data_IF_262650111267
#
_entry.id   IF_262650111267
#
_cell.length_a   1.000
_cell.length_b   1.000
_cell.length_c   1.000
_cell.angle_alpha   90.00
_cell.angle_beta   90.00
_cell.angle_gamma   90.00
#
_symmetry.space_group_name_H-M   'P 1'
#
loop_
_entity.id
_entity.type
_entity.pdbx_description
1 polymer ?
#
# COMPACT_ATOMS: atom_id res chain seq x y z
N UNK A 1 5.06 -24.98 -1.41
CA UNK A 1 3.38 -24.86 -1.43
C UNK A 1 2.92 -23.07 -0.15
N UNK A 2 3.80 -23.07 0.70
CA UNK A 2 3.30 -22.14 1.61
C UNK A 2 3.15 -20.45 0.43
N UNK A 3 3.99 -20.31 -0.77
CA UNK A 3 3.55 -19.32 -1.73
C UNK A 3 2.29 -19.95 -2.59
N UNK A 4 2.14 -21.02 -2.89
CA UNK A 4 1.49 -21.21 -3.58
C UNK A 4 -0.36 -20.86 -2.39
N UNK A 5 -0.50 -21.53 -1.17
CA UNK A 5 -0.90 -21.22 -0.45
C UNK A 5 -1.77 -19.88 -0.46
N UNK A 6 -0.90 -19.01 -0.09
CA UNK A 6 -1.31 -17.13 -0.13
C UNK A 6 -1.87 -16.71 -1.44
N UNK A 7 -1.30 -17.57 -2.22
CA UNK A 7 -1.52 -17.21 -4.01
C UNK A 7 -3.17 -17.71 -4.22
N UNK A 8 -3.45 -18.75 -3.69
CA UNK A 8 -4.69 -19.36 -4.09
C UNK A 8 -5.57 -18.19 -3.14
N UNK A 9 -5.38 -18.30 -2.05
CA UNK A 9 -6.68 -17.34 -1.18
C UNK A 9 -6.48 -16.18 -1.44
N UNK A 10 -5.75 -15.04 -1.96
CA UNK A 10 -5.73 -13.54 -2.58
C UNK A 10 -6.61 -13.98 -4.31
N UNK A 11 -6.78 -15.23 -4.62
CA UNK A 11 -7.81 -15.20 -5.92
C UNK A 11 -8.62 -16.63 -5.94
N UNK A 12 -9.33 -16.30 -4.69
CA UNK A 12 -10.07 -17.15 -4.41
C UNK A 12 -11.81 -17.21 -4.36
N UNK A 13 -11.95 -15.55 -4.49
CA UNK A 13 -12.92 -14.68 -4.55
C UNK A 13 -13.03 -14.40 -6.20
N UNK A 14 -12.68 -15.16 -7.18
CA UNK A 14 -12.72 -14.77 -8.31
C UNK A 14 -13.20 -16.07 -9.41
N UNK A 15 -13.83 -15.65 -10.19
CA UNK A 15 -14.41 -16.76 -10.71
C UNK A 15 -12.68 -16.95 -11.99
N UNK A 16 -12.02 -18.52 -12.07
CA UNK A 16 -11.00 -18.43 -12.62
C UNK A 16 -11.33 -18.30 -14.02
N UNK A 17 -10.58 -17.16 -14.50
CA UNK A 17 -10.78 -16.53 -16.22
C UNK A 17 -9.68 -17.48 -16.80
N UNK A 18 -10.20 -18.25 -17.76
CA UNK A 18 -9.69 -18.71 -18.76
C UNK A 18 -9.48 -20.23 -18.53
N UNK A 19 -10.27 -20.84 -17.82
CA UNK A 19 -9.75 -22.42 -17.40
C UNK A 19 -10.66 -22.83 -18.66
N UNK A 20 -11.75 -22.29 -19.21
CA UNK A 20 -12.14 -23.05 -20.60
C UNK A 20 -11.62 -22.88 -21.90
N UNK A 21 -10.62 -21.80 -22.04
CA UNK A 21 -9.87 -21.80 -22.53
C UNK A 21 -8.27 -22.94 -22.83
N UNK A 22 -7.92 -23.77 -21.64
CA UNK A 22 -7.39 -24.71 -22.15
C UNK A 22 -7.77 -26.15 -22.48
N UNK A 23 -6.76 -26.98 -22.64
CA UNK A 23 -6.92 -28.67 -23.09
C UNK A 23 -7.91 -29.51 -22.03
N UNK A 24 -9.00 -30.40 -22.23
CA UNK A 24 -10.10 -30.51 -21.22
C UNK A 24 -8.95 -31.12 -20.12
N UNK A 25 -7.78 -32.30 -20.35
CA UNK A 25 -7.06 -32.50 -19.67
C UNK A 25 -6.08 -31.62 -18.58
N UNK A 26 -6.06 -30.29 -18.31
CA UNK A 26 -5.55 -29.51 -18.19
C UNK A 26 -6.30 -28.62 -17.49
N UNK A 27 -8.03 -29.03 -17.51
CA UNK A 27 -9.42 -28.16 -16.95
C UNK A 27 -9.04 -29.05 -15.77
N UNK A 28 -9.45 -30.16 -16.05
CA UNK A 28 -9.39 -31.03 -14.82
C UNK A 28 -8.71 -31.05 -13.86
N UNK A 29 -7.10 -30.96 -13.99
CA UNK A 29 -5.93 -30.83 -13.18
C UNK A 29 -6.06 -29.63 -12.90
N UNK A 30 -6.51 -28.17 -13.19
CA UNK A 30 -6.54 -26.89 -12.40
C UNK A 30 -7.85 -27.29 -11.66
N UNK A 31 -9.08 -28.13 -11.95
CA UNK A 31 -10.03 -28.04 -10.66
C UNK A 31 -9.95 -28.61 -9.79
N UNK A 32 -8.92 -30.02 -9.92
CA UNK A 32 -8.60 -31.15 -9.02
C UNK A 32 -8.05 -30.43 -8.14
N UNK A 33 -6.70 -29.56 -8.53
CA UNK A 33 -6.17 -28.61 -7.55
C UNK A 33 -6.61 -27.79 -6.86
N UNK A 34 -7.44 -26.97 -7.44
CA UNK A 34 -8.49 -26.08 -6.53
C UNK A 34 -9.32 -26.84 -5.45
N UNK A 35 -9.99 -28.10 -6.19
CA UNK A 35 -10.77 -28.83 -4.70
C UNK A 35 -9.87 -29.03 -3.77
N UNK A 36 -8.13 -29.46 -4.00
CA UNK A 36 -7.44 -30.20 -2.93
C UNK A 36 -7.31 -28.59 -2.23
N UNK A 37 -6.94 -28.05 -2.81
CA UNK A 37 -6.74 -26.63 -1.88
C UNK A 37 -8.15 -25.95 -1.12
N UNK A 38 -8.89 -25.85 -1.28
CA UNK A 38 -10.32 -25.64 -0.31
C UNK A 38 -10.34 -26.49 0.26
N UNK A 39 -10.05 -28.05 -0.20
CA UNK A 39 -11.03 -28.95 1.04
C UNK A 39 -9.29 -29.13 2.20
N UNK A 40 -8.42 -28.60 2.23
CA UNK A 40 -6.85 -28.50 2.79
C UNK A 40 -7.18 -27.36 3.48
N UNK A 41 -7.75 -26.36 3.01
CA UNK A 41 -7.29 -24.89 3.20
C UNK A 41 -8.44 -24.31 3.83
N UNK A 42 -9.52 -24.48 2.94
CA UNK A 42 -10.83 -23.48 3.21
C UNK A 42 -11.08 -23.44 4.85
N UNK A 43 -11.15 -23.97 5.61
CA UNK A 43 -11.18 -23.54 6.90
C UNK A 43 -10.65 -22.54 7.68
N UNK A 44 -9.22 -22.63 7.32
CA UNK A 44 -7.95 -21.47 7.42
C UNK A 44 -8.80 -20.14 6.96
N UNK A 45 -9.09 -20.24 5.60
CA UNK A 45 -9.69 -19.19 4.75
C UNK A 45 -10.64 -18.92 5.70
N UNK A 46 -11.33 -19.10 5.52
CA UNK A 46 -12.67 -18.87 6.36
C UNK A 46 -12.72 -17.92 7.87
N UNK A 47 -11.64 -18.89 8.85
CA UNK A 47 -10.94 -18.08 9.58
C UNK A 47 -10.58 -16.77 9.34
N UNK A 48 -9.74 -16.89 8.33
CA UNK A 48 -9.36 -15.05 8.28
C UNK A 48 -10.24 -14.44 8.18
N UNK A 49 -10.86 -14.33 6.51
CA UNK A 49 -12.33 -13.60 5.90
C UNK A 49 -13.03 -13.14 7.53
N UNK A 50 -13.09 -14.33 8.09
CA UNK A 50 -14.16 -13.92 9.71
C UNK A 50 -13.34 -12.90 10.31
N UNK A 51 -12.17 -13.10 10.32
CA UNK A 51 -11.23 -11.91 11.35
C UNK A 51 -11.40 -10.75 10.40
N UNK A 52 -10.76 -10.62 9.41
CA UNK A 52 -10.97 -9.77 9.18
C UNK A 52 -12.18 -8.36 8.58
N UNK A 53 -13.28 -9.36 7.99
CA UNK A 53 -14.71 -9.20 8.14
C UNK A 53 -14.82 -8.33 9.52
N UNK A 54 -14.44 -8.72 10.64
CA UNK A 54 -14.46 -7.96 12.09
C UNK A 54 -13.69 -6.79 12.09
N UNK A 55 -12.91 -6.42 11.35
CA UNK A 55 -12.10 -5.30 11.57
C UNK A 55 -10.59 -5.88 12.05
N UNK A 56 -10.21 -7.18 12.78
CA UNK A 56 -9.36 -7.65 13.19
C UNK A 56 -8.36 -8.84 12.36
N UNK A 57 -7.67 -8.90 12.86
CA UNK A 57 -6.21 -9.74 12.18
C UNK A 57 -5.58 -10.45 13.13
N UNK A 58 -5.10 -11.96 13.24
CA UNK A 58 -4.01 -12.28 13.94
C UNK A 58 -2.26 -12.61 13.18
N UNK A 59 -1.30 -12.90 14.08
CA UNK A 59 -0.02 -13.24 13.40
C UNK A 59 -0.62 -14.01 12.58
N UNK A 60 -1.16 -15.64 13.06
CA UNK A 60 -1.66 -16.46 11.45
C UNK A 60 -2.21 -16.17 10.59
N UNK A 61 -2.63 -15.16 10.58
CA UNK A 61 -3.79 -14.55 8.84
C UNK A 61 -2.75 -12.99 8.65
N UNK A 62 -1.98 -12.75 9.42
CA UNK A 62 -1.19 -11.10 8.50
C UNK A 62 -1.02 -10.87 7.67
N UNK A 63 -0.62 -12.61 6.76
CA UNK A 63 0.24 -12.64 5.29
C UNK A 63 -1.22 -12.09 4.44
N UNK A 64 -2.41 -12.78 4.82
CA UNK A 64 -3.37 -13.16 4.07
C UNK A 64 -4.07 -11.22 3.92
N UNK A 65 -3.54 -10.91 5.06
CA UNK A 65 -4.17 -9.13 4.64
C UNK A 65 -3.58 -8.20 3.81
N UNK A 66 -2.58 -8.80 3.45
CA UNK A 66 -1.53 -8.34 2.18
C UNK A 66 -1.16 -8.45 1.10
N UNK A 67 -2.73 -8.39 0.13
CA UNK A 67 -2.36 -9.32 -1.49
C UNK A 67 -1.16 -8.14 -1.98
N UNK A 68 -0.57 -8.66 -3.05
CA UNK A 68 0.70 -8.21 -4.35
C UNK A 68 -0.27 -7.00 -4.91
N UNK A 69 0.11 -5.32 -4.87
CA UNK A 69 -0.75 -4.82 -5.63
C UNK A 69 -1.91 -4.10 -4.69
N UNK A 70 -1.71 -4.26 -3.60
CA UNK A 70 -2.64 -3.55 -2.45
C UNK A 70 -2.42 -2.44 -2.40
N UNK A 71 -3.16 -1.28 -1.53
CA UNK A 71 -2.87 -0.08 -1.26
C UNK A 71 -2.83 -0.56 -0.22
N UNK A 72 -1.54 -0.19 0.70
CA UNK A 72 -1.68 0.39 2.27
C UNK A 72 -0.98 1.53 2.35
N UNK A 73 -1.57 1.86 3.58
CA UNK A 73 -1.84 3.16 4.53
C UNK A 73 -0.61 3.27 5.96
N UNK A 74 0.11 4.80 6.06
CA UNK A 74 0.59 4.46 7.50
C UNK A 74 0.66 6.10 7.58
N UNK A 75 0.98 6.36 8.65
CA UNK A 75 0.94 7.83 9.27
C UNK A 75 2.57 8.20 9.57
N UNK A 76 2.72 9.73 8.79
CA UNK A 76 4.03 10.32 9.37
C UNK A 76 3.73 11.42 9.67
N UNK A 77 4.25 12.18 10.73
CA UNK A 77 3.87 13.27 11.34
C UNK A 77 2.12 13.85 10.85
N UNK A 78 1.59 12.66 11.83
CA UNK A 78 0.23 13.09 11.61
C UNK A 78 -0.26 13.37 10.06
N UNK A 79 -0.03 12.98 9.11
CA UNK A 79 -0.18 12.86 7.45
C UNK A 79 -0.36 11.53 7.40
N UNK A 80 -1.51 10.90 6.33
CA UNK A 80 -1.92 9.80 5.96
C UNK A 80 -0.69 9.76 4.72
N UNK A 81 -0.07 8.15 4.14
CA UNK A 81 0.68 7.96 3.69
C UNK A 81 0.51 6.76 3.16
N UNK A 82 0.52 6.56 1.81
CA UNK A 82 0.00 5.34 0.59
C UNK A 82 0.80 4.41 0.34
N UNK A 83 1.45 3.38 0.29
CA UNK A 83 2.12 2.55 -0.68
C UNK A 83 1.79 1.64 -1.31
N UNK A 84 1.83 1.24 -2.24
CA UNK A 84 1.80 -0.18 -2.90
C UNK A 84 2.78 -0.97 -2.51
N UNK A 85 1.67 -2.47 -2.11
CA UNK A 85 2.30 -3.73 -1.76
C UNK A 85 3.08 -4.12 -2.78
N UNK A 86 4.22 -4.94 -2.86
CA UNK A 86 5.28 -5.79 -3.93
C UNK A 86 5.54 -7.20 -3.66
N UNK A 87 5.99 -7.33 -2.84
CA UNK A 87 6.03 -8.41 -2.07
C UNK A 87 6.37 -8.21 -0.48
N UNK A 88 6.42 -9.46 0.39
CA UNK A 88 6.53 -9.89 1.63
C UNK A 88 7.32 -10.92 2.52
N UNK A 89 7.80 -10.58 3.19
CA UNK A 89 9.08 -12.19 3.30
C UNK A 89 8.60 -12.19 5.46
N UNK A 90 8.70 -13.42 5.82
CA UNK A 90 8.93 -13.82 6.99
C UNK A 90 10.13 -13.38 7.28
N UNK A 91 10.33 -12.79 8.08
CA UNK A 91 12.00 -12.49 8.83
C UNK A 91 12.11 -13.29 9.77
N UNK A 92 11.52 -13.41 10.81
CA UNK A 92 11.61 -14.76 11.58
C UNK A 92 10.28 -15.34 12.42
N UNK A 93 10.23 -15.81 13.71
CA UNK A 93 8.92 -16.19 14.20
C UNK A 93 7.87 -15.24 14.42
N UNK A 94 8.10 -14.13 14.42
CA UNK A 94 7.53 -12.60 15.15
C UNK A 94 7.72 -11.26 14.22
N UNK A 95 8.82 -11.63 13.29
CA UNK A 95 9.00 -10.00 12.30
C UNK A 95 8.50 -10.31 10.76
N UNK A 96 7.62 -9.94 10.52
CA UNK A 96 6.98 -9.64 8.95
C UNK A 96 7.45 -8.68 8.11
N UNK A 97 7.93 -8.45 7.03
CA UNK A 97 8.94 -7.61 6.49
C UNK A 97 7.70 -7.11 4.91
N UNK A 98 7.23 -5.82 4.72
CA UNK A 98 6.29 -5.61 3.82
C UNK A 98 7.18 -4.76 2.82
N UNK A 99 7.82 -5.34 1.76
CA UNK A 99 8.60 -4.62 0.29
C UNK A 99 7.31 -4.30 -0.74
N UNK A 100 7.25 -2.05 0.03
CA UNK A 100 6.14 -1.74 -0.97
C UNK A 100 7.03 -0.01 -1.88
N UNK A 101 6.23 0.04 -2.66
CA UNK A 101 6.99 1.85 -3.13
C UNK A 101 5.35 2.42 -3.14
N UNK A 102 6.22 3.81 -3.41
CA UNK A 102 5.23 4.52 -3.20
C UNK A 102 5.50 5.62 -4.72
N UNK A 103 5.05 6.97 -5.35
CA UNK A 103 5.53 7.85 -6.54
C UNK A 103 5.89 8.97 -6.12
N UNK A 104 6.93 8.81 -6.53
CA UNK A 104 7.81 10.66 -6.62
C UNK A 104 7.58 11.05 -7.58
N UNK A 105 7.78 12.37 -7.61
CA UNK A 105 7.88 13.31 -8.63
C UNK A 105 8.83 14.59 -8.57
N UNK A 106 9.59 14.40 -9.33
CA UNK A 106 10.63 15.49 -9.69
C UNK A 106 10.87 16.40 -11.16
N UNK A 107 9.90 15.93 -11.68
CA UNK A 107 9.68 16.42 -13.14
C UNK A 107 9.43 14.86 -14.13
N UNK A 108 9.97 14.13 -13.64
CA UNK A 108 9.54 12.60 -14.27
C UNK A 108 9.12 11.48 -12.90
N UNK A 109 8.16 10.83 -13.20
CA UNK A 109 7.64 9.91 -11.97
C UNK A 109 8.66 8.85 -12.05
N UNK A 110 8.88 8.54 -10.76
CA UNK A 110 9.64 7.52 -10.46
C UNK A 110 9.30 6.55 -8.78
N UNK A 111 8.97 5.52 -8.94
CA UNK A 111 9.24 4.76 -7.62
C UNK A 111 10.17 4.45 -6.71
N UNK A 112 9.35 4.95 -5.38
CA UNK A 112 10.72 4.81 -4.40
C UNK A 112 10.48 3.46 -3.48
N UNK A 113 10.78 2.76 -3.26
CA UNK A 113 11.00 1.83 -2.60
C UNK A 113 10.81 1.90 -0.85
N UNK A 114 9.62 1.75 -0.54
CA UNK A 114 9.79 1.41 0.90
C UNK A 114 9.67 0.22 1.33
N UNK A 115 10.13 -0.37 2.78
CA UNK A 115 10.05 -1.19 3.60
C UNK A 115 9.59 -1.35 4.52
N UNK A 116 8.52 -1.88 5.00
CA UNK A 116 7.83 -2.04 6.57
C UNK A 116 7.59 -3.03 7.21
N UNK A 117 8.68 -3.16 8.67
CA UNK A 117 8.46 -4.32 9.20
C UNK A 117 7.72 -4.07 10.53
N UNK A 118 6.54 -5.26 10.30
CA UNK A 118 5.53 -5.46 11.38
C UNK A 118 6.28 -6.38 12.37
N UNK A 119 6.09 -6.35 13.81
CA UNK A 119 6.55 -7.03 14.69
C UNK A 119 5.42 -7.50 15.49
N UNK A 120 5.32 -8.67 16.39
CA UNK A 120 4.58 -8.66 16.63
C UNK A 120 5.00 -9.62 18.44
N UNK A 121 4.70 -9.45 19.61
CA UNK A 121 4.54 -9.71 20.80
C UNK A 121 4.75 -11.35 21.19
N UNK A 122 3.85 -11.82 20.66
CA UNK A 122 3.13 -13.46 21.25
C UNK A 122 2.47 -14.10 19.67
N UNK A 123 3.17 -14.91 19.71
CA UNK A 123 2.04 -15.95 18.40
C UNK A 123 1.17 -16.33 19.08
N UNK A 124 0.76 -16.29 20.37
CA UNK A 124 -0.29 -16.50 20.91
C UNK A 124 -1.60 -15.78 21.61
N UNK A 125 -1.05 -14.09 21.13
CA UNK A 125 -1.43 -12.64 21.36
C UNK A 125 -2.89 -13.46 20.12
N UNK A 126 -4.08 -13.69 20.65
CA UNK A 126 -5.39 -13.81 19.77
C UNK A 126 -5.99 -12.09 19.60
N UNK A 127 -5.59 -12.02 18.45
CA UNK A 127 -6.43 -10.99 17.44
C UNK A 127 -5.28 -9.33 17.75
N UNK A 128 -5.41 -8.46 16.48
CA UNK A 128 -5.17 -7.48 16.96
C UNK A 128 -5.85 -6.20 16.10
N UNK A 129 -6.50 -5.22 16.08
CA UNK A 129 -8.02 -4.77 15.42
C UNK A 129 -6.54 -3.91 14.10
N UNK A 130 -6.88 -4.52 12.13
CA UNK A 130 -5.90 -3.94 11.69
C UNK A 130 -5.46 -2.44 11.66
N UNK A 131 -6.33 -1.30 12.31
CA UNK A 131 -5.90 -0.44 11.94
C UNK A 131 -4.99 -0.05 13.51
N UNK A 132 -4.84 -0.61 14.43
CA UNK A 132 -3.70 -0.77 15.38
C UNK A 132 -2.35 -1.35 14.32
N UNK A 133 -2.30 -1.86 13.39
CA UNK A 133 -1.30 -2.12 12.83
C UNK A 133 -0.74 -0.60 12.25
N UNK A 134 1.00 -0.55 12.27
CA UNK A 134 1.67 0.44 11.93
C UNK A 134 1.60 0.73 10.40
N UNK A 135 1.43 -0.23 9.54
CA UNK A 135 0.74 -0.13 8.23
C UNK A 135 -0.69 -1.15 7.69
N UNK A 136 -1.13 -0.97 7.13
CA UNK A 136 -2.07 -1.97 7.47
C UNK A 136 -3.11 -1.16 5.80
N UNK A 137 -4.14 -2.55 5.23
CA UNK A 137 -4.83 -1.94 3.72
C UNK A 137 -5.72 -0.82 3.98
N UNK A 138 -5.52 0.14 3.39
CA UNK A 138 -6.61 1.52 2.93
C UNK A 138 -7.89 0.73 2.68
N UNK A 139 -8.56 -0.20 2.59
CA UNK A 139 -9.80 -1.06 2.38
C UNK A 139 -10.55 -1.03 3.97
N UNK A 140 -9.78 -0.61 4.71
CA UNK A 140 -10.07 -0.99 6.25
C UNK A 140 -10.20 0.08 6.66
N UNK A 141 -9.84 1.13 6.06
CA UNK A 141 -9.89 2.84 6.98
C UNK A 141 -11.36 3.10 6.87
N UNK A 142 -11.47 3.52 7.83
CA UNK A 142 -13.15 3.91 7.68
C UNK A 142 -13.47 5.55 8.08
N UNK A 143 -11.98 6.58 8.65
CA UNK A 143 -11.63 7.79 8.76
C UNK A 143 -12.12 8.37 7.82
N UNK A 144 -12.02 8.24 6.33
CA UNK A 144 -12.28 9.65 5.12
C UNK A 144 -10.31 9.47 4.40
N UNK A 145 -9.43 8.37 4.78
CA UNK A 145 -8.09 8.64 4.30
C UNK A 145 -7.96 8.75 2.79
N UNK A 146 -8.84 7.47 2.51
CA UNK A 146 -8.65 7.32 1.13
C UNK A 146 -9.45 9.06 0.59
N UNK A 147 -10.53 9.27 0.25
CA UNK A 147 -10.44 10.73 -0.02
C UNK A 147 -9.65 11.64 -0.14
N UNK A 148 -8.76 11.76 1.29
CA UNK A 148 -7.65 12.67 1.33
C UNK A 148 -6.78 12.28 0.58
N UNK A 149 -6.28 10.94 0.29
CA UNK A 149 -5.01 10.69 -0.43
C UNK A 149 -5.22 10.50 -1.60
N UNK A 150 -6.33 10.73 -2.68
CA UNK A 150 -7.00 10.83 -4.27
C UNK A 150 -7.26 11.97 -4.11
N UNK A 151 -7.75 12.99 -3.21
CA UNK A 151 -7.61 14.65 -3.47
C UNK A 151 -6.41 14.96 -3.55
N UNK A 152 -5.03 14.83 -2.41
CA UNK A 152 -3.81 15.09 -2.89
C UNK A 152 -3.51 14.63 -3.65
N UNK A 153 -3.40 13.39 -4.24
CA UNK A 153 -2.87 12.68 -5.64
C UNK A 153 -3.60 13.27 -6.97
N UNK A 154 -4.93 13.99 -7.09
CA UNK A 154 -5.54 14.62 -7.96
C UNK A 154 -4.56 15.93 -8.36
N UNK A 155 -4.17 16.60 -6.93
CA UNK A 155 -3.80 18.01 -6.40
C UNK A 155 -2.36 17.93 -7.83
N UNK A 156 -1.44 16.89 -6.79
CA UNK A 156 -0.37 16.93 -6.89
C UNK A 156 0.07 16.00 -8.60
N UNK A 157 -1.11 15.35 -9.17
CA UNK A 157 -0.80 15.59 -10.43
C UNK A 157 -1.26 16.62 -11.46
N UNK A 158 -2.21 17.29 -11.24
CA UNK A 158 -2.44 18.78 -11.58
C UNK A 158 -0.70 19.54 -11.64
N UNK A 159 0.30 19.79 -11.01
CA UNK A 159 1.77 19.94 -10.58
C UNK A 159 2.85 19.00 -11.22
N UNK A 160 1.79 17.95 -12.79
CA UNK A 160 2.87 17.85 -13.55
C UNK A 160 3.02 18.68 -14.73
N UNK A 161 2.11 19.26 -14.75
CA UNK A 161 1.99 20.44 -16.18
C UNK A 161 2.66 21.60 -15.30
N UNK A 162 3.34 22.33 -15.85
CA UNK A 162 3.48 24.27 -15.70
C UNK A 162 2.20 24.75 -15.03
N UNK A 163 1.41 24.95 -13.61
CA UNK A 163 0.48 25.60 -13.09
C UNK A 163 0.77 26.44 -11.50
N UNK A 164 0.04 26.99 -11.54
CA UNK A 164 -0.07 28.07 -10.34
C UNK A 164 -1.16 27.11 -9.55
N UNK A 165 -0.47 27.09 -8.34
CA UNK A 165 -1.10 26.11 -7.14
C UNK A 165 -1.42 27.92 -5.90
N UNK A 166 -2.23 27.75 -5.09
CA UNK A 166 -2.01 28.09 -3.84
C UNK A 166 -2.62 26.73 -2.68
N UNK A 167 -1.32 27.56 -2.07
CA UNK A 167 -0.67 26.95 -0.83
C UNK A 167 -1.11 27.90 0.17
N UNK A 168 -2.01 27.61 1.48
CA UNK A 168 -2.86 27.71 2.41
C UNK A 168 -1.63 26.85 3.55
N UNK A 169 -0.77 27.47 3.92
CA UNK A 169 0.18 27.12 5.36
C UNK A 169 -0.24 26.70 6.36
N UNK A 170 -0.45 25.93 7.07
CA UNK A 170 -0.87 25.50 8.68
C UNK A 170 -1.05 26.58 9.69
N UNK A 171 0.66 26.97 9.51
CA UNK A 171 0.81 27.88 10.19
C UNK A 171 1.24 29.32 9.87
N UNK A 172 0.42 29.62 8.50
CA UNK A 172 0.84 30.94 8.03
C UNK A 172 0.79 32.10 8.77
N UNK A 173 0.63 33.27 8.59
CA UNK A 173 0.88 34.70 9.54
C UNK A 173 -0.55 34.64 8.99
N UNK A 174 -1.04 36.01 9.34
CA UNK A 174 -2.47 36.40 8.80
C UNK A 174 -1.99 36.91 7.53
N UNK A 175 -1.07 37.82 7.25
CA UNK A 175 -0.80 38.48 5.50
C UNK A 175 -0.83 37.32 4.65
N UNK A 176 -0.26 36.10 5.11
CA UNK A 176 -0.06 35.03 3.89
C UNK A 176 -1.37 34.40 3.78
N UNK A 177 -2.48 34.98 5.19
CA UNK A 177 -3.96 34.06 4.62
C UNK A 177 -4.59 34.90 3.99
N UNK A 178 -4.35 36.26 4.08
CA UNK A 178 -5.15 37.15 3.39
C UNK A 178 -5.73 37.31 2.13
N UNK A 179 -3.72 37.09 1.55
CA UNK A 179 -3.24 37.30 0.23
C UNK A 179 -3.34 36.54 -0.61
N UNK A 180 -3.82 34.73 -0.34
CA UNK A 180 -3.63 33.78 -0.74
C UNK A 180 -2.56 33.82 -2.34
N UNK A 181 -1.45 33.58 -1.60
CA UNK A 181 -0.56 33.59 -2.71
C UNK A 181 -0.74 32.53 -3.11
N UNK A 182 -0.04 32.46 -5.02
CA UNK A 182 0.05 31.46 -5.70
C UNK A 182 1.38 30.89 -6.29
N UNK A 183 1.68 30.05 -6.22
CA UNK A 183 2.89 29.82 -6.12
C UNK A 183 2.94 29.13 -7.65
N UNK A 184 3.97 29.37 -8.53
CA UNK A 184 4.34 28.44 -10.24
C UNK A 184 5.06 27.29 -9.66
N UNK A 185 3.82 25.76 -9.61
CA UNK A 185 5.09 25.07 -9.94
C UNK A 185 5.23 24.56 -11.26
N UNK A 186 6.68 24.59 -11.56
CA UNK A 186 7.56 24.40 -12.54
C UNK A 186 8.32 24.07 -13.13
N UNK A 187 8.83 22.71 -12.84
CA UNK A 187 9.90 21.33 -12.46
C UNK A 187 10.47 21.92 -13.60
N UNK A 188 10.30 22.43 -15.01
CA UNK A 188 11.22 22.76 -16.58
C UNK A 188 12.01 23.84 -15.99
N UNK A 189 11.86 24.91 -15.51
CA UNK A 189 12.11 26.15 -15.08
C UNK A 189 13.15 25.59 -13.78
N UNK A 190 12.55 24.72 -12.41
CA UNK A 190 13.60 24.33 -11.47
C UNK A 190 14.71 23.82 -12.27
N UNK A 191 14.49 22.64 -13.37
CA UNK A 191 16.06 21.85 -13.54
C UNK A 191 17.02 23.31 -14.96
N UNK A 192 16.32 24.07 -15.45
CA UNK A 192 16.97 25.12 -15.91
C UNK A 192 17.69 26.28 -14.97
N UNK A 193 17.74 26.34 -14.16
CA UNK A 193 18.00 27.35 -12.99
C UNK A 193 19.29 26.41 -12.37
N UNK A 194 18.84 25.20 -11.99
CA UNK A 194 19.19 24.79 -10.63
C UNK A 194 20.31 23.11 -11.80
N UNK A 195 21.32 23.80 -12.80
CA UNK A 195 22.04 22.51 -13.61
C UNK A 195 23.28 22.29 -13.04
N UNK A 196 23.49 23.03 -11.75
CA UNK A 196 24.91 22.82 -11.42
C UNK A 196 24.84 22.16 -9.84
N UNK A 197 23.33 22.09 -9.42
CA UNK A 197 23.42 21.65 -7.88
C UNK A 197 23.05 20.01 -7.82
N UNK A 198 23.59 19.72 -7.17
CA UNK A 198 23.10 18.12 -6.38
C UNK A 198 21.41 18.19 -6.24
N UNK A 199 21.11 17.35 -7.36
CA UNK A 199 19.29 17.09 -6.68
C UNK A 199 18.94 17.38 -5.27
N UNK A 200 18.04 17.85 -4.96
CA UNK A 200 17.38 18.10 -3.55
C UNK A 200 17.25 16.38 -2.90
N UNK A 201 18.20 16.32 -1.51
CA UNK A 201 18.23 15.16 -1.04
C UNK A 201 16.71 14.82 -0.66
N UNK A 202 16.70 13.96 -1.04
CA UNK A 202 14.92 13.26 -1.30
C UNK A 202 14.34 12.69 0.46
N UNK A 203 14.27 13.69 1.22
CA UNK A 203 13.85 13.95 2.10
C UNK A 203 12.44 13.08 2.61
N UNK A 204 11.65 12.90 1.64
CA UNK A 204 10.84 11.84 1.57
C UNK A 204 10.97 10.47 0.46
N UNK A 205 10.88 9.64 1.25
CA UNK A 205 11.50 8.22 1.10
C UNK A 205 12.87 7.76 2.16
N UNK A 206 12.48 7.17 3.24
CA UNK A 206 12.99 6.93 4.46
C UNK A 206 14.11 6.19 4.06
N UNK A 207 15.49 6.48 4.47
CA UNK A 207 16.55 5.71 4.75
C UNK A 207 15.81 5.11 6.22
N UNK A 208 15.59 3.57 6.42
CA UNK A 208 15.33 3.26 7.93
C UNK A 208 17.35 3.15 7.31
N UNK A 209 17.74 3.62 8.83
CA UNK A 209 18.93 3.03 9.48
C UNK A 209 18.84 1.43 9.94
#
# INVERSE_FOLDING_TARGET
>A
MDELYHYFYFNLKGEPKGISALHNSDQDRVLAFRQFMECTFGHEYDEADRLFSQGDTSWKHLRKLFPPNEVVVTYRDGEPMAYLVQAYYQLDNLEFSLDCHSWGFDGAFYQEKTQFTLKWASTEEERIEIQDLEVYPLRYDDTGVEETLRRRGEKFWQCRQRRFIAYTAPQSTFELRTSNPRYMVDMQMYQQIHVDNNPPVRKYGGTLR
#
